data_IF_719793583876
#
_entry.id   IF_719793583876
#
_cell.length_a   1.000
_cell.length_b   1.000
_cell.length_c   1.000
_cell.angle_alpha   90.00
_cell.angle_beta   90.00
_cell.angle_gamma   90.00
#
_symmetry.space_group_name_H-M   'P 1'
#
loop_
_entity.id
_entity.type
_entity.pdbx_description
1 polymer ?
#
# COMPACT_ATOMS: atom_id res chain seq x y z
N UNK A 1 24.18 -10.09 -9.95
CA UNK A 1 24.92 -9.37 -9.55
C UNK A 1 24.15 -8.20 -9.32
N UNK A 2 23.09 -7.92 -8.40
CA UNK A 2 22.04 -6.82 -8.61
C UNK A 2 22.97 -5.66 -7.70
N UNK A 3 23.18 -4.80 -8.45
CA UNK A 3 24.06 -3.16 -8.10
C UNK A 3 22.90 -2.87 -6.58
N UNK A 4 23.73 -1.89 -5.97
CA UNK A 4 22.36 -1.18 -5.08
C UNK A 4 22.39 -0.13 -5.28
N UNK A 5 21.05 0.22 -5.77
CA UNK A 5 19.69 1.33 -5.76
C UNK A 5 20.29 2.29 -5.09
N UNK A 6 21.04 2.62 -4.26
CA UNK A 6 21.83 4.35 -3.79
C UNK A 6 22.18 4.69 -4.82
N UNK A 7 23.35 3.98 -5.52
CA UNK A 7 24.40 4.89 -6.71
C UNK A 7 23.46 5.21 -7.88
N UNK A 8 22.43 5.04 -8.12
CA UNK A 8 21.50 6.35 -9.17
C UNK A 8 20.76 7.11 -8.84
N UNK A 9 21.41 7.13 -7.89
CA UNK A 9 20.13 8.65 -6.82
C UNK A 9 21.25 9.88 -6.47
N UNK A 10 22.28 10.26 -7.83
CA UNK A 10 23.39 11.01 -7.32
C UNK A 10 23.19 12.04 -8.74
N UNK A 11 22.17 11.88 -9.58
CA UNK A 11 21.65 12.57 -10.66
C UNK A 11 20.21 12.61 -10.00
N UNK A 12 19.98 14.35 -9.64
CA UNK A 12 18.74 14.43 -9.63
C UNK A 12 17.93 14.19 -10.67
N UNK A 13 16.98 13.53 -11.05
CA UNK A 13 16.08 13.88 -12.00
C UNK A 13 15.48 15.12 -12.48
N UNK A 14 16.22 16.15 -13.68
CA UNK A 14 15.84 17.48 -13.74
C UNK A 14 14.49 17.64 -13.49
N UNK A 15 14.00 18.92 -12.83
CA UNK A 15 12.97 19.43 -12.58
C UNK A 15 11.73 18.74 -13.02
N UNK A 16 11.55 18.40 -12.23
CA UNK A 16 9.58 18.01 -12.18
C UNK A 16 8.96 19.00 -11.67
N UNK A 17 8.52 20.09 -12.87
CA UNK A 17 8.45 21.49 -13.01
C UNK A 17 7.59 21.48 -11.48
N UNK A 18 8.37 23.03 -10.52
CA UNK A 18 8.11 23.37 -9.35
C UNK A 18 6.50 24.09 -9.47
N UNK A 19 6.17 24.33 -11.04
CA UNK A 19 5.20 24.75 -11.49
C UNK A 19 3.89 24.35 -11.62
N UNK A 20 3.88 22.81 -11.30
CA UNK A 20 2.42 22.01 -11.80
C UNK A 20 2.36 21.66 -9.98
N UNK A 21 2.88 21.69 -8.97
CA UNK A 21 2.62 21.73 -7.47
C UNK A 21 1.49 22.71 -7.11
N UNK A 22 0.24 22.53 -6.69
CA UNK A 22 -0.41 22.97 -5.89
C UNK A 22 -0.08 24.21 -4.71
N UNK A 23 0.02 25.41 -4.59
CA UNK A 23 0.39 26.26 -3.79
C UNK A 23 0.79 25.83 -2.21
N UNK A 24 -0.64 25.57 -1.83
CA UNK A 24 -1.30 24.90 -0.83
C UNK A 24 -0.37 23.62 0.13
N UNK A 25 0.31 22.73 -0.97
CA UNK A 25 0.77 21.39 -1.06
C UNK A 25 2.80 22.06 -0.12
N UNK A 26 3.02 23.08 -1.45
CA UNK A 26 4.06 23.32 -1.25
C UNK A 26 4.20 24.10 0.45
N UNK A 27 3.16 24.98 0.60
CA UNK A 27 3.39 25.51 1.59
C UNK A 27 3.41 24.61 2.68
N UNK A 28 2.16 23.58 3.01
CA UNK A 28 2.00 22.38 3.83
C UNK A 28 3.27 21.74 3.97
N UNK A 29 4.60 21.22 2.86
CA UNK A 29 5.16 20.77 3.12
C UNK A 29 6.37 21.62 4.00
N UNK A 30 6.88 22.78 3.81
CA UNK A 30 7.33 24.14 4.16
C UNK A 30 7.01 24.01 5.84
N UNK A 31 5.89 23.76 6.11
CA UNK A 31 5.23 23.90 7.50
C UNK A 31 5.47 22.96 8.56
N UNK A 32 5.89 21.91 8.37
CA UNK A 32 6.07 20.55 8.15
C UNK A 32 7.28 20.21 8.44
N UNK A 33 8.31 20.86 7.82
CA UNK A 33 9.54 20.56 7.43
C UNK A 33 10.11 19.10 6.86
N UNK A 34 9.25 19.21 5.87
CA UNK A 34 9.15 17.65 4.70
C UNK A 34 10.72 17.60 4.00
N UNK A 35 11.11 18.75 3.92
CA UNK A 35 12.47 18.64 3.29
C UNK A 35 12.21 18.85 1.43
N UNK A 36 13.35 18.39 0.95
CA UNK A 36 13.10 18.71 -0.73
C UNK A 36 11.81 17.55 -1.43
N UNK A 37 11.73 18.29 -2.00
CA UNK A 37 10.31 17.07 -3.03
C UNK A 37 11.48 15.79 -3.93
N UNK A 38 10.44 14.59 -3.82
CA UNK A 38 10.93 13.80 -4.47
C UNK A 38 10.58 13.08 -5.90
N UNK A 39 9.27 13.11 -5.55
CA UNK A 39 7.91 12.40 -6.51
C UNK A 39 6.79 12.67 -5.96
N UNK A 40 5.75 12.66 -7.22
CA UNK A 40 4.14 12.77 -7.54
C UNK A 40 4.15 11.57 -7.94
N UNK A 41 2.89 10.81 -7.01
CA UNK A 41 2.03 10.14 -7.42
C UNK A 41 0.59 10.39 -8.02
N UNK A 42 0.22 10.17 -9.40
CA UNK A 42 -1.34 10.54 -10.22
C UNK A 42 -2.26 9.62 -10.14
N UNK A 43 -3.18 10.18 -10.14
CA UNK A 43 -4.03 8.93 -9.77
C UNK A 43 -4.54 8.49 -10.92
N UNK A 44 -5.05 7.38 -11.07
CA UNK A 44 -5.96 6.12 -12.38
C UNK A 44 -6.35 6.80 -13.12
N UNK A 45 -5.95 6.18 -14.21
CA UNK A 45 -6.50 7.00 -15.48
C UNK A 45 -8.10 7.08 -15.57
N UNK A 46 -8.56 8.32 -15.37
CA UNK A 46 -10.10 8.82 -15.57
C UNK A 46 -10.11 8.81 -17.23
N UNK A 47 -9.07 9.16 -17.53
CA UNK A 47 -9.32 8.99 -19.57
C UNK A 47 -9.95 7.82 -19.55
N UNK A 48 -9.97 6.73 -19.63
CA UNK A 48 -10.24 5.32 -19.78
C UNK A 48 -11.88 5.33 -19.29
N UNK A 49 -12.17 5.76 -18.60
CA UNK A 49 -13.32 5.50 -17.84
C UNK A 49 -14.54 6.29 -18.95
N UNK A 50 -14.25 7.92 -19.09
CA UNK A 50 -14.17 8.52 -20.07
C UNK A 50 -14.23 8.26 -21.19
N UNK A 51 -13.37 7.68 -21.76
CA UNK A 51 -13.51 7.50 -23.21
C UNK A 51 -14.37 5.88 -23.16
N UNK A 52 -14.66 4.83 -21.67
CA UNK A 52 -15.64 4.01 -22.72
C UNK A 52 -17.05 4.75 -22.32
N UNK A 53 -17.26 5.60 -21.57
CA UNK A 53 -18.47 6.56 -21.12
C UNK A 53 -19.13 6.52 -22.73
N UNK A 54 -18.08 7.67 -23.14
CA UNK A 54 -18.42 7.99 -24.54
C UNK A 54 -18.92 7.31 -25.52
N UNK A 55 -18.10 6.22 -25.64
CA UNK A 55 -18.11 5.24 -26.94
C UNK A 55 -19.25 4.95 -26.23
N UNK A 56 -20.10 4.09 -25.11
CA UNK A 56 -21.14 3.58 -25.01
C UNK A 56 -22.53 4.41 -25.49
N UNK A 57 -22.10 5.56 -25.15
CA UNK A 57 -23.04 7.00 -25.23
C UNK A 57 -23.49 7.26 -26.20
N UNK A 58 -22.26 6.96 -27.68
CA UNK A 58 -22.01 7.15 -29.14
C UNK A 58 -22.87 5.75 -29.74
N UNK A 59 -22.85 4.58 -29.05
CA UNK A 59 -23.35 3.42 -29.76
C UNK A 59 -24.95 3.16 -29.43
N UNK A 60 -25.62 3.85 -28.31
CA UNK A 60 -26.69 3.80 -28.02
C UNK A 60 -27.34 4.71 -28.39
N UNK A 61 -26.95 5.98 -28.69
CA UNK A 61 -27.63 6.80 -30.08
C UNK A 61 -27.64 6.20 -31.41
N UNK A 62 -26.68 5.65 -31.75
CA UNK A 62 -26.70 5.11 -33.19
C UNK A 62 -27.56 3.83 -33.04
N UNK A 63 -27.60 3.12 -32.37
CA UNK A 63 -28.92 1.85 -32.02
C UNK A 63 -29.97 2.76 -31.94
N UNK A 64 -30.44 3.62 -30.96
CA UNK A 64 -31.15 4.28 -31.39
C UNK A 64 -32.39 5.04 -32.40
N UNK A 65 -31.33 5.40 -33.44
CA UNK A 65 -31.60 5.92 -34.58
C UNK A 65 -32.06 4.81 -35.60
N UNK A 66 -31.13 3.63 -35.54
CA UNK A 66 -31.33 2.31 -36.34
C UNK A 66 -32.69 1.95 -35.99
N UNK A 67 -33.28 1.66 -35.10
CA UNK A 67 -34.61 1.04 -34.32
C UNK A 67 -35.42 2.04 -35.06
N UNK A 68 -35.49 3.33 -34.70
CA UNK A 68 -36.51 4.16 -35.10
C UNK A 68 -36.92 4.32 -36.85
N UNK A 69 -35.41 4.06 -37.56
CA UNK A 69 -35.33 4.00 -39.02
C UNK A 69 -36.13 2.87 -39.02
N UNK A 70 -36.25 1.30 -38.48
CA UNK A 70 -37.02 0.55 -38.35
C UNK A 70 -38.81 0.37 -38.13
N UNK A 71 -38.97 1.66 -38.00
CA UNK A 71 -40.33 1.74 -37.45
C UNK A 71 -41.07 1.41 -35.72
N UNK A 72 -40.20 1.18 -35.01
CA UNK A 72 -40.09 0.73 -33.41
C UNK A 72 -39.73 2.10 -32.79
N UNK A 73 -40.84 2.15 -32.21
CA UNK A 73 -40.87 2.95 -30.98
C UNK A 73 -40.39 2.59 -29.44
N UNK A 74 -38.96 2.74 -29.11
CA UNK A 74 -38.51 2.30 -27.61
C UNK A 74 -38.78 2.70 -26.54
N UNK A 75 -39.27 2.60 -25.53
CA UNK A 75 -39.46 3.76 -24.38
C UNK A 75 -38.08 3.68 -23.31
N UNK A 76 -37.51 2.79 -23.46
CA UNK A 76 -36.47 1.72 -22.51
C UNK A 76 -35.08 2.13 -22.39
N UNK A 77 -35.15 3.23 -23.40
CA UNK A 77 -33.34 3.08 -23.28
C UNK A 77 -32.84 4.31 -22.68
N UNK A 78 -33.17 4.99 -21.50
CA UNK A 78 -32.61 5.98 -21.00
C UNK A 78 -32.08 5.74 -19.37
N UNK A 79 -32.05 4.14 -19.39
CA UNK A 79 -31.15 3.11 -17.99
C UNK A 79 -30.25 3.04 -18.37
N UNK A 80 -30.00 2.87 -19.44
CA UNK A 80 -28.38 2.36 -20.07
C UNK A 80 -27.23 3.91 -19.31
N UNK A 81 -27.95 4.95 -20.24
CA UNK A 81 -27.02 6.27 -20.36
C UNK A 81 -27.25 6.72 -18.63
N UNK A 82 -28.09 6.72 -17.95
CA UNK A 82 -28.23 6.77 -16.90
C UNK A 82 -27.17 5.90 -15.77
N UNK A 83 -27.49 5.18 -16.50
CA UNK A 83 -26.39 4.16 -15.42
C UNK A 83 -24.58 4.36 -15.80
N UNK A 84 -24.66 4.41 -16.86
CA UNK A 84 -23.30 5.33 -17.45
C UNK A 84 -22.57 6.24 -16.90
N UNK A 85 -23.36 7.25 -16.61
CA UNK A 85 -23.25 8.82 -16.11
C UNK A 85 -23.10 8.50 -14.40
N UNK A 86 -23.86 7.69 -13.97
CA UNK A 86 -23.81 7.24 -12.43
C UNK A 86 -22.37 6.68 -12.30
N UNK A 87 -21.99 5.31 -13.17
CA UNK A 87 -20.58 4.96 -13.40
C UNK A 87 -19.25 6.12 -13.81
N UNK A 88 -19.43 7.15 -14.20
CA UNK A 88 -18.67 7.92 -14.67
C UNK A 88 -18.19 8.99 -13.68
N UNK A 89 -19.17 9.54 -13.32
CA UNK A 89 -19.66 10.65 -12.02
C UNK A 89 -18.88 9.62 -10.99
N UNK A 90 -19.02 8.42 -10.67
CA UNK A 90 -18.68 7.94 -9.01
C UNK A 90 -16.88 7.59 -9.58
N UNK A 91 -16.37 7.13 -11.04
CA UNK A 91 -15.57 7.26 -11.21
C UNK A 91 -14.52 8.48 -11.08
N UNK A 92 -15.03 9.73 -11.42
CA UNK A 92 -14.39 10.94 -11.17
C UNK A 92 -14.04 11.10 -9.61
N UNK A 93 -14.97 11.14 -9.16
CA UNK A 93 -14.80 11.16 -7.42
C UNK A 93 -14.52 10.46 -6.62
N UNK A 94 -14.04 9.43 -7.49
CA UNK A 94 -12.92 8.33 -5.87
C UNK A 94 -11.49 8.45 -6.42
N UNK A 95 -11.68 9.40 -8.01
CA UNK A 95 -10.21 8.87 -8.61
C UNK A 95 -9.41 10.53 -8.43
N UNK A 96 -9.93 11.23 -7.67
CA UNK A 96 -8.78 12.76 -7.14
C UNK A 96 -7.41 12.12 -5.90
N UNK A 97 -7.12 11.23 -6.44
CA UNK A 97 -5.96 10.99 -5.15
C UNK A 97 -4.74 11.40 -5.54
N UNK A 98 -3.74 12.40 -5.12
CA UNK A 98 -2.57 12.44 -5.36
C UNK A 98 -2.15 12.09 -3.61
N UNK A 99 -0.67 11.91 -4.21
CA UNK A 99 0.65 11.83 -3.57
C UNK A 99 1.70 12.50 -3.57
N UNK A 100 2.43 13.43 -2.63
CA UNK A 100 3.72 14.00 -2.79
C UNK A 100 4.53 13.12 -1.76
N UNK A 101 5.40 13.02 -2.52
CA UNK A 101 6.34 12.49 -1.48
C UNK A 101 7.45 13.05 -1.55
N UNK A 102 8.36 13.25 -0.17
CA UNK A 102 9.39 14.10 0.16
C UNK A 102 9.98 13.08 0.96
N UNK A 103 11.19 14.12 1.72
CA UNK A 103 12.52 13.51 1.85
C UNK A 103 11.87 13.41 3.25
N UNK A 104 11.12 13.62 4.49
CA UNK A 104 10.96 13.65 5.80
C UNK A 104 9.32 13.36 5.67
N UNK A 105 8.53 13.05 4.72
CA UNK A 105 7.44 12.63 4.93
C UNK A 105 6.80 12.25 3.31
N UNK A 106 5.21 12.39 3.51
CA UNK A 106 4.74 12.69 2.08
C UNK A 106 3.17 13.04 2.26
N UNK A 107 2.96 13.71 1.50
CA UNK A 107 1.36 14.88 1.75
C UNK A 107 0.74 13.72 0.19
N UNK A 108 -0.49 13.48 1.27
CA UNK A 108 -1.62 12.44 0.91
C UNK A 108 -2.73 13.40 0.24
N UNK A 109 -3.48 13.81 -0.80
CA UNK A 109 -4.30 14.28 -1.13
C UNK A 109 -5.80 13.07 -1.52
N UNK A 110 -7.10 13.23 -0.72
CA UNK A 110 -8.04 12.21 -0.77
C UNK A 110 -9.45 13.59 -0.80
N UNK A 111 -9.36 13.84 -2.20
CA UNK A 111 -11.04 14.68 -2.68
C UNK A 111 -10.40 15.88 -1.86
N UNK A 112 -10.79 16.79 -0.85
CA UNK A 112 -10.46 18.22 -0.73
C UNK A 112 -9.34 17.83 1.16
N UNK A 113 -9.83 16.32 1.34
CA UNK A 113 -8.62 16.26 2.52
C UNK A 113 -7.28 16.50 1.90
N UNK A 114 -6.49 16.90 3.01
CA UNK A 114 -5.01 17.03 2.89
C UNK A 114 -4.51 16.42 4.22
N UNK A 115 -3.99 15.08 3.81
CA UNK A 115 -3.21 14.69 5.03
C UNK A 115 -1.80 14.82 5.00
N UNK A 116 -1.12 15.66 5.96
CA UNK A 116 0.79 15.36 6.03
C UNK A 116 0.96 14.47 6.92
N UNK A 117 1.97 13.48 6.32
CA UNK A 117 2.30 12.46 7.48
C UNK A 117 3.80 12.73 7.37
N UNK A 118 4.50 12.72 8.45
CA UNK A 118 5.92 12.92 8.61
C UNK A 118 6.28 11.09 9.04
N UNK A 119 7.49 10.83 8.44
CA UNK A 119 8.23 9.34 8.61
C UNK A 119 8.48 9.57 10.09
N UNK A 120 8.50 10.57 10.97
CA UNK A 120 9.28 10.10 12.21
C UNK A 120 7.72 10.11 12.92
N UNK A 121 6.54 10.58 12.56
CA UNK A 121 5.43 10.25 13.23
C UNK A 121 4.91 9.27 13.05
N UNK A 122 4.80 8.26 11.99
CA UNK A 122 4.15 7.06 11.59
C UNK A 122 4.50 6.15 13.19
N UNK A 123 3.23 5.43 13.30
CA UNK A 123 3.85 4.44 14.59
C UNK A 123 3.78 2.95 13.70
N UNK A 124 2.98 2.85 13.13
CA UNK A 124 2.70 1.70 12.13
C UNK A 124 1.92 1.90 10.79
N UNK A 125 2.28 0.60 10.26
CA UNK A 125 2.32 0.86 8.97
C UNK A 125 1.88 -1.28 8.51
N UNK A 126 0.57 -0.99 8.05
CA UNK A 126 0.25 -2.48 7.45
C UNK A 126 -0.34 -2.44 5.96
N UNK A 127 -0.03 -3.60 5.25
CA UNK A 127 0.05 -4.19 3.81
C UNK A 127 -1.28 -4.93 3.52
N UNK A 128 -2.61 -4.63 2.72
CA UNK A 128 -3.18 -5.46 2.08
C UNK A 128 -3.55 -5.76 0.86
N UNK A 129 -3.03 -7.01 0.31
CA UNK A 129 -2.89 -7.26 -1.39
C UNK A 129 -4.31 -8.31 -1.35
N UNK A 130 -4.96 -7.49 -2.66
CA UNK A 130 -6.11 -8.00 -2.60
C UNK A 130 -5.68 -9.06 -4.15
N UNK A 131 -5.90 -9.77 -4.65
CA UNK A 131 -5.78 -10.56 -6.06
C UNK A 131 -7.28 -10.33 -6.86
N UNK A 132 -6.99 -9.36 -7.72
CA UNK A 132 -8.48 -9.08 -8.86
C UNK A 132 -8.60 -9.91 -9.74
N UNK A 133 -7.43 -10.41 -10.05
CA UNK A 133 -8.00 -11.64 -11.48
C UNK A 133 -7.21 -12.60 -11.23
N UNK A 134 -7.78 -13.85 -11.84
CA UNK A 134 -6.65 -15.18 -12.03
C UNK A 134 -5.35 -14.69 -12.73
N UNK A 135 -5.52 -13.62 -13.65
CA UNK A 135 -4.45 -13.52 -14.50
C UNK A 135 -3.08 -12.40 -13.72
N UNK A 136 -3.57 -12.27 -12.65
CA UNK A 136 -2.00 -11.99 -11.62
C UNK A 136 -2.22 -10.36 -11.23
N UNK A 137 -3.20 -9.22 -11.76
CA UNK A 137 -3.50 -8.45 -10.98
C UNK A 137 -3.41 -8.32 -9.74
N UNK A 138 -3.16 -7.16 -8.53
CA UNK A 138 -3.34 -7.17 -7.34
C UNK A 138 -3.81 -5.82 -7.04
N UNK A 139 -4.52 -5.93 -6.00
CA UNK A 139 -5.00 -4.31 -5.44
C UNK A 139 -4.26 -4.39 -4.14
N UNK A 140 -3.10 -3.39 -4.04
CA UNK A 140 -2.68 -2.89 -2.63
C UNK A 140 -3.12 -1.74 -2.14
N UNK A 141 -3.19 -2.49 -0.84
CA UNK A 141 -3.62 -0.75 0.21
C UNK A 141 -2.79 -1.14 1.37
N UNK A 142 -2.38 -0.05 1.44
CA UNK A 142 -1.08 0.71 3.04
C UNK A 142 -1.97 1.60 3.88
N UNK A 143 -2.06 1.06 4.94
CA UNK A 143 -2.66 2.17 6.14
C UNK A 143 -1.63 2.13 6.69
N UNK A 144 -1.43 3.25 7.23
CA UNK A 144 -0.28 4.16 8.11
C UNK A 144 -1.08 4.54 9.09
N UNK A 145 -0.81 4.18 10.60
CA UNK A 145 -1.34 4.54 12.12
C UNK A 145 -0.22 5.75 12.20
N UNK A 146 -0.86 7.36 13.31
CA UNK A 146 -0.26 8.05 13.87
C UNK A 146 -0.23 7.97 15.02
N UNK A 147 0.78 8.29 16.10
CA UNK A 147 1.00 8.32 17.54
C UNK A 147 -0.73 8.98 18.16
N UNK A 148 -1.18 9.60 17.28
CA UNK A 148 -2.38 10.27 17.52
C UNK A 148 -3.65 9.22 17.46
N UNK A 149 -3.75 8.12 17.06
CA UNK A 149 -4.52 7.29 16.80
C UNK A 149 -4.89 7.61 15.34
N UNK A 150 -4.81 8.80 14.76
CA UNK A 150 -5.37 8.51 13.39
C UNK A 150 -4.69 7.66 12.50
N UNK A 151 -5.55 7.19 11.05
CA UNK A 151 -5.13 6.07 9.94
C UNK A 151 -5.46 7.10 9.18
N UNK A 152 -4.41 6.79 8.60
CA UNK A 152 -4.35 7.01 6.49
C UNK A 152 -4.07 5.36 5.84
N UNK A 153 -5.29 5.59 5.05
CA UNK A 153 -5.78 4.40 3.95
C UNK A 153 -5.31 5.15 2.78
N UNK A 154 -4.16 3.89 2.39
CA UNK A 154 -3.66 4.47 0.73
C UNK A 154 -4.19 3.06 -0.23
N UNK A 155 -4.91 3.40 -0.87
CA UNK A 155 -5.35 2.54 -1.74
C UNK A 155 -5.10 2.36 -3.57
N UNK A 156 -5.86 1.58 -4.03
CA UNK A 156 -5.27 1.69 -5.53
C UNK A 156 -5.66 2.18 -6.00
N UNK A 157 -6.46 2.99 -6.40
CA UNK A 157 -6.74 5.02 -6.68
C UNK A 157 -5.29 5.70 -7.80
N UNK A 158 -4.47 5.42 -6.52
CA UNK A 158 -3.01 6.10 -7.00
C UNK A 158 -2.42 4.79 -7.98
N UNK A 159 -2.03 5.49 -9.40
CA UNK A 159 -0.78 5.07 -10.33
C UNK A 159 0.09 4.38 -9.28
N UNK A 160 0.55 3.04 -9.76
CA UNK A 160 2.13 2.94 -9.04
C UNK A 160 1.68 2.92 -7.61
N UNK A 161 0.48 2.76 -6.82
CA UNK A 161 0.52 2.55 -5.42
C UNK A 161 1.62 1.82 -4.89
N UNK A 162 1.79 0.60 -5.34
CA UNK A 162 3.32 -0.11 -4.66
C UNK A 162 4.64 0.03 -4.52
N UNK A 163 4.61 1.11 -5.39
CA UNK A 163 5.90 2.30 -5.37
C UNK A 163 6.01 2.54 -4.57
N UNK A 164 4.81 3.71 -4.09
CA UNK A 164 5.02 4.33 -3.04
C UNK A 164 4.53 3.75 -1.58
N UNK A 165 4.01 2.41 -1.92
CA UNK A 165 3.98 1.91 -0.49
C UNK A 165 5.45 1.01 -0.01
N UNK A 166 6.01 0.74 -0.76
CA UNK A 166 7.56 -0.08 -0.35
C UNK A 166 8.50 0.97 -0.34
N UNK A 167 8.07 2.82 -0.42
CA UNK A 167 8.98 3.53 -0.08
C UNK A 167 8.31 3.70 1.19
N UNK A 168 7.39 4.03 1.62
CA UNK A 168 6.64 4.23 2.53
C UNK A 168 7.17 2.72 3.78
N UNK A 169 6.96 1.58 3.35
CA UNK A 169 7.56 0.40 4.74
C UNK A 169 9.18 0.30 4.49
N UNK A 170 9.76 0.67 3.11
CA UNK A 170 11.57 0.92 3.95
C UNK A 170 11.85 2.12 4.93
N UNK A 171 10.95 3.45 4.75
CA UNK A 171 11.31 4.76 5.37
C UNK A 171 10.96 4.45 6.84
N UNK A 172 9.86 3.71 7.01
CA UNK A 172 9.41 3.71 8.44
C UNK A 172 10.37 2.11 8.91
N UNK A 173 10.47 0.70 8.18
CA UNK A 173 11.23 0.40 8.61
C UNK A 173 13.30 0.86 9.10
N UNK A 174 13.39 1.71 7.74
CA UNK A 174 15.00 2.08 8.60
C UNK A 174 14.93 2.73 9.82
N UNK A 175 13.58 3.27 10.29
CA UNK A 175 13.94 4.21 11.61
C UNK A 175 12.92 3.39 12.47
N UNK A 176 12.51 2.38 12.55
CA UNK A 176 11.52 1.38 13.46
C UNK A 176 12.85 0.14 13.90
N UNK A 177 13.50 0.20 12.75
CA UNK A 177 14.49 -1.33 13.29
C UNK A 177 15.33 -1.47 13.96
N UNK A 178 15.99 -0.26 14.06
CA UNK A 178 17.28 -0.31 15.68
C UNK A 178 16.51 -0.09 16.55
N UNK A 179 14.79 0.53 16.81
CA UNK A 179 14.52 0.58 17.97
C UNK A 179 13.94 -0.90 18.47
N UNK A 180 13.47 -1.68 17.33
CA UNK A 180 12.49 -3.11 17.34
C UNK A 180 13.79 -4.14 17.95
N UNK A 181 15.13 -3.52 17.34
CA UNK A 181 16.06 -4.72 17.32
C UNK A 181 16.58 -4.59 19.06
N UNK A 182 16.75 -3.15 19.23
CA UNK A 182 16.76 -3.07 20.86
C UNK A 182 16.26 -3.45 21.77
N UNK A 183 14.51 -3.72 21.33
CA UNK A 183 13.75 -4.33 22.40
C UNK A 183 14.08 -5.97 22.70
N UNK A 184 14.36 -6.35 21.61
CA UNK A 184 14.50 -7.72 21.12
C UNK A 184 15.96 -8.26 21.64
N UNK A 185 16.48 -7.61 21.62
CA UNK A 185 18.13 -8.01 22.58
C UNK A 185 17.84 -7.22 23.87
N UNK A 186 17.19 -6.76 24.36
CA UNK A 186 16.58 -6.39 25.66
C UNK A 186 15.73 -7.42 26.19
N UNK A 187 15.32 -8.77 25.74
CA UNK A 187 14.66 -9.65 26.09
C UNK A 187 13.18 -9.35 25.91
N UNK A 188 12.99 -8.26 25.74
CA UNK A 188 11.79 -7.37 25.42
C UNK A 188 10.79 -7.89 24.07
N UNK A 189 9.35 -8.70 24.05
CA UNK A 189 8.77 -8.83 22.78
C UNK A 189 8.39 -7.97 22.10
N UNK A 190 8.59 -7.96 20.67
CA UNK A 190 8.12 -7.12 20.03
C UNK A 190 6.93 -7.69 18.75
N UNK A 191 6.15 -6.75 19.09
CA UNK A 191 4.83 -7.35 18.83
C UNK A 191 4.53 -6.51 17.68
N UNK A 192 3.44 -7.35 16.86
CA UNK A 192 3.19 -7.01 15.05
C UNK A 192 1.88 -7.53 14.94
N UNK A 193 0.69 -7.29 15.75
CA UNK A 193 -0.59 -7.60 15.80
C UNK A 193 -0.62 -9.14 16.69
N UNK A 194 -1.16 -9.83 16.02
CA UNK A 194 -1.33 -11.37 16.99
C UNK A 194 0.01 -12.21 16.76
N UNK A 195 0.82 -11.30 16.04
CA UNK A 195 2.87 -12.11 16.17
C UNK A 195 3.44 -11.44 17.40
N UNK A 196 4.22 -12.29 17.93
CA UNK A 196 5.56 -11.25 18.14
C UNK A 196 6.43 -12.48 17.95
N UNK A 197 7.85 -11.54 18.53
CA UNK A 197 9.28 -12.10 18.54
C UNK A 197 9.73 -11.76 19.48
N UNK A 198 10.86 -12.95 20.01
CA UNK A 198 11.11 -12.64 21.40
C UNK A 198 12.20 -13.26 21.36
N UNK A 199 13.44 -13.59 22.03
CA UNK A 199 14.30 -14.35 22.32
C UNK A 199 14.25 -15.45 22.33
N UNK A 200 12.80 -16.08 22.64
CA UNK A 200 12.63 -17.55 23.16
C UNK A 200 12.18 -18.30 22.01
N UNK A 201 11.37 -17.14 20.93
CA UNK A 201 10.60 -17.99 19.45
C UNK A 201 9.79 -16.74 19.22
N UNK A 202 8.92 -17.39 18.31
CA UNK A 202 7.80 -16.75 17.22
C UNK A 202 6.30 -16.42 18.38
N UNK A 203 5.88 -15.73 19.00
CA UNK A 203 4.33 -15.75 19.46
C UNK A 203 3.52 -16.04 18.48
N UNK A 204 2.66 -16.49 18.61
CA UNK A 204 0.97 -16.36 18.18
C UNK A 204 0.08 -16.19 18.96
N UNK A 205 -0.61 -14.63 19.53
CA UNK A 205 -1.75 -15.10 20.29
C UNK A 205 -0.80 -15.49 21.51
N UNK A 206 -1.19 -16.22 22.21
CA UNK A 206 -1.00 -17.06 23.36
C UNK A 206 -0.06 -17.94 23.40
N UNK A 207 0.82 -18.70 22.40
CA UNK A 207 1.32 -19.47 22.06
C UNK A 207 2.04 -19.11 21.48
N UNK A 208 3.76 -19.93 21.85
CA UNK A 208 5.04 -19.35 21.72
C UNK A 208 5.73 -20.71 21.08
N UNK A 209 5.80 -20.52 20.06
CA UNK A 209 6.69 -21.22 19.20
C UNK A 209 8.33 -21.04 19.22
N UNK A 210 9.09 -22.25 20.27
CA UNK A 210 10.68 -22.04 20.21
C UNK A 210 11.30 -21.92 18.81
N UNK A 211 12.61 -21.11 18.98
CA UNK A 211 13.33 -21.00 17.95
C UNK A 211 14.01 -22.54 17.24
N UNK A 212 14.63 -22.93 18.35
CA UNK A 212 14.46 -24.90 17.66
C UNK A 212 13.40 -25.32 16.99
N UNK A 213 12.22 -25.15 17.15
CA UNK A 213 10.93 -25.83 16.57
C UNK A 213 10.47 -24.99 15.12
N UNK A 214 11.04 -23.62 15.03
CA UNK A 214 10.75 -23.43 13.71
C UNK A 214 11.24 -23.71 13.05
N UNK A 215 10.39 -23.92 11.94
CA UNK A 215 10.99 -25.05 10.56
C UNK A 215 11.43 -23.84 9.03
N UNK A 216 10.25 -22.72 9.03
CA UNK A 216 10.53 -21.50 8.04
C UNK A 216 9.36 -21.03 8.35
N UNK A 217 9.62 -19.50 7.89
CA UNK A 217 8.60 -18.63 8.35
C UNK A 217 8.22 -17.34 6.66
N UNK A 218 7.63 -17.75 6.24
CA UNK A 218 7.00 -17.90 4.54
C UNK A 218 6.22 -16.74 4.18
N UNK A 219 6.40 -15.33 2.64
CA UNK A 219 5.07 -14.64 2.82
C UNK A 219 4.33 -16.03 1.83
N UNK A 220 3.12 -16.17 1.66
CA UNK A 220 2.40 -17.09 1.11
C UNK A 220 0.71 -16.43 1.04
N UNK A 221 0.59 -16.54 -0.42
CA UNK A 221 -0.47 -15.70 -0.62
C UNK A 221 -1.18 -14.41 -0.32
N UNK A 222 -0.17 -13.42 0.46
CA UNK A 222 -1.28 -12.61 1.22
C UNK A 222 -0.81 -12.78 2.66
N UNK A 223 0.06 -14.09 3.24
CA UNK A 223 -0.32 -14.60 4.41
C UNK A 223 0.90 -14.85 4.73
N UNK A 224 1.37 -14.41 6.30
CA UNK A 224 2.64 -15.14 7.00
C UNK A 224 2.52 -16.34 7.28
N UNK A 225 3.15 -17.35 6.72
CA UNK A 225 2.76 -18.27 7.37
C UNK A 225 4.15 -19.26 8.07
N UNK A 226 3.96 -19.36 9.72
CA UNK A 226 4.95 -20.21 10.08
C UNK A 226 4.89 -21.57 10.02
N UNK A 227 6.02 -22.48 10.09
CA UNK A 227 6.20 -23.71 9.73
C UNK A 227 6.88 -24.05 11.21
N UNK A 228 6.63 -25.14 11.69
CA UNK A 228 7.03 -26.37 13.11
C UNK A 228 7.87 -27.21 12.22
N UNK A 229 8.94 -27.50 12.48
CA UNK A 229 9.72 -28.66 12.62
C UNK A 229 8.91 -30.37 12.54
N UNK A 230 9.03 -31.03 11.35
CA UNK A 230 8.16 -32.40 11.52
C UNK A 230 6.66 -32.15 11.42
N UNK A 231 5.79 -31.27 11.35
CA UNK A 231 4.79 -31.05 10.55
C UNK A 231 4.70 -30.79 9.16
N UNK A 232 3.26 -30.93 8.42
CA UNK A 232 3.31 -30.49 7.32
C UNK A 232 2.06 -29.36 7.07
N UNK A 233 1.95 -29.13 8.21
CA UNK A 233 0.84 -28.30 8.44
C UNK A 233 1.68 -26.47 8.87
N UNK A 234 1.16 -25.35 8.72
CA UNK A 234 1.15 -24.71 8.94
C UNK A 234 1.19 -24.20 10.87
N UNK A 235 2.09 -23.98 11.48
CA UNK A 235 1.32 -23.97 12.62
C UNK A 235 1.03 -22.42 13.21
N UNK A 236 1.15 -21.18 12.43
CA UNK A 236 0.43 -19.66 12.47
C UNK A 236 0.34 -19.84 10.57
N UNK A 237 -1.38 -19.22 10.80
CA UNK A 237 -0.92 -18.57 9.21
C UNK A 237 -1.99 -17.26 9.68
N UNK A 238 -1.57 -16.17 9.36
CA UNK A 238 -2.55 -14.86 9.28
C UNK A 238 -2.05 -14.07 8.34
N UNK A 239 -2.97 -12.96 7.80
CA UNK A 239 -3.23 -12.35 7.03
C UNK A 239 -1.83 -11.44 6.92
N UNK A 240 -1.14 -10.68 5.89
CA UNK A 240 -0.59 -9.79 6.05
C UNK A 240 -0.85 -8.08 6.08
N UNK A 241 -2.35 -8.13 6.24
CA UNK A 241 -3.30 -7.24 6.34
C UNK A 241 -3.23 -7.13 7.99
N UNK A 242 -3.23 -7.99 8.90
CA UNK A 242 -3.05 -7.93 10.53
C UNK A 242 -1.80 -7.71 10.82
N UNK A 243 -0.83 -8.03 9.74
CA UNK A 243 0.84 -7.67 10.42
C UNK A 243 0.79 -6.16 10.39
N UNK A 244 1.47 -5.79 11.15
CA UNK A 244 1.79 -4.27 11.72
C UNK A 244 3.68 -4.06 11.06
N UNK A 245 3.98 -3.34 10.55
CA UNK A 245 5.80 -3.42 10.19
C UNK A 245 6.21 -4.21 9.61
N UNK A 246 5.73 -5.52 8.24
CA UNK A 246 5.57 -6.68 8.18
C UNK A 246 7.67 -6.53 8.15
N UNK A 247 7.95 -5.49 7.18
CA UNK A 247 9.12 -5.83 7.20
C UNK A 247 10.57 -6.14 8.37
N UNK A 248 9.86 -5.33 9.28
CA UNK A 248 10.62 -5.58 10.47
C UNK A 248 10.69 -6.40 11.39
N UNK A 249 9.07 -7.23 11.01
CA UNK A 249 8.75 -8.90 11.60
C UNK A 249 9.30 -9.80 10.93
N UNK A 250 9.96 -9.46 9.84
CA UNK A 250 10.85 -10.34 8.97
C UNK A 250 12.28 -10.18 9.28
N UNK A 251 12.49 -9.17 9.43
CA UNK A 251 14.12 -8.43 9.99
C UNK A 251 14.75 -9.34 11.13
N UNK A 252 13.52 -9.34 12.29
CA UNK A 252 13.85 -9.87 13.82
C UNK A 252 13.65 -11.64 14.06
N UNK A 253 12.64 -11.74 12.73
CA UNK A 253 12.77 -13.40 12.24
C UNK A 253 13.97 -14.10 12.30
N UNK A 254 14.42 -13.06 10.76
CA UNK A 254 15.37 -13.63 10.66
C UNK A 254 16.97 -13.64 11.31
N UNK A 255 16.71 -12.47 12.22
CA UNK A 255 17.85 -12.53 13.45
C UNK A 255 17.85 -13.45 14.69
N UNK A 256 16.56 -13.81 14.74
CA UNK A 256 16.48 -15.16 15.74
C UNK A 256 16.51 -16.44 15.22
N UNK A 257 16.22 -16.94 13.86
CA UNK A 257 16.95 -18.11 13.46
C UNK A 257 18.44 -17.79 12.90
N UNK A 258 19.17 -16.81 12.76
CA UNK A 258 20.60 -16.73 12.32
C UNK A 258 21.40 -16.73 13.73
N UNK A 259 20.34 -16.91 15.06
CA UNK A 259 21.27 -16.85 16.34
C UNK A 259 21.20 -18.44 16.63
N UNK A 260 20.92 -19.80 15.91
CA UNK A 260 20.35 -20.77 16.29
C UNK A 260 22.09 -21.41 15.34
N UNK A 261 22.36 -22.88 15.93
CA UNK A 261 23.68 -23.20 15.89
C UNK A 261 23.66 -23.99 14.77
N UNK A 262 22.23 -24.01 14.04
CA UNK A 262 22.10 -25.49 12.96
C UNK A 262 21.93 -24.24 11.50
N UNK A 263 22.05 -23.28 11.86
CA UNK A 263 22.31 -21.62 10.44
C UNK A 263 23.14 -21.07 11.07
N UNK A 264 24.22 -21.50 12.10
CA UNK A 264 25.80 -20.69 11.57
C UNK A 264 26.42 -21.83 10.79
#
# INVERSE_FOLDING_TARGET
>A
MSEPIYQQANALPPQVATGQIPVEITQQAEINALGPFVRAFRPTNIWVALGITVGVLVLDIILNYLIWLAGYVVYYLWIVPILVIIYAVNAIRTNNHKAFLYQGGFIYTSGSQLNVIRWDRVEAVWMKVVRTSRYGSARHTYTIKSPDGSQVVISSHLKKVKELGDVIMNEVTRRHLPLARQAYASGVPVSFGDLSVSLQGIGFRDKLLPWPEVKDVKLVNGSVQVKKQGSMLSWATIDVAKVSNLPILLQLVTDGLSAQPQYR
#
